data_IF_258670497050
#
_entry.id   IF_258670497050
#
_cell.length_a   1.000
_cell.length_b   1.000
_cell.length_c   1.000
_cell.angle_alpha   90.00
_cell.angle_beta   90.00
_cell.angle_gamma   90.00
#
_symmetry.space_group_name_H-M   'P 1'
#
loop_
_entity.id
_entity.type
_entity.pdbx_description
1 polymer ?
2 non-polymer ?
3 water ?
#
# COMPACT_ATOMS: atom_id res chain seq x y z
N UNK A 3 -2.23 5.29 34.58
CA UNK A 3 -3.70 5.41 34.84
C UNK A 3 -4.49 4.93 33.61
N UNK A 4 -4.08 3.77 33.10
CA UNK A 4 -4.61 3.25 31.83
C UNK A 4 -6.12 3.10 31.87
N UNK A 5 -6.63 2.43 32.91
CA UNK A 5 -8.07 2.25 33.07
C UNK A 5 -8.85 3.57 33.05
N UNK A 6 -8.32 4.61 33.69
CA UNK A 6 -9.02 5.89 33.67
C UNK A 6 -9.01 6.53 32.27
N UNK A 7 -7.91 6.39 31.54
CA UNK A 7 -7.81 6.97 30.20
C UNK A 7 -8.79 6.28 29.26
N UNK A 8 -9.01 4.98 29.49
CA UNK A 8 -9.97 4.19 28.71
C UNK A 8 -11.39 4.78 28.76
N UNK A 9 -11.73 5.43 29.87
CA UNK A 9 -13.04 6.09 30.00
C UNK A 9 -13.23 7.24 28.98
N UNK A 10 -12.11 7.74 28.43
CA UNK A 10 -12.16 8.73 27.36
C UNK A 10 -12.61 8.12 26.03
N UNK A 11 -12.40 6.81 25.90
CA UNK A 11 -12.65 6.09 24.65
C UNK A 11 -14.12 5.69 24.57
N UNK A 12 -14.62 5.45 23.34
CA UNK A 12 -16.03 5.08 23.16
C UNK A 12 -16.35 3.80 23.92
N UNK A 13 -17.65 3.57 24.14
CA UNK A 13 -18.11 2.40 24.90
C UNK A 13 -17.51 1.15 24.29
N UNK A 14 -16.86 0.34 25.12
CA UNK A 14 -16.45 -0.98 24.69
C UNK A 14 -15.19 -1.06 23.86
N UNK A 15 -14.41 0.03 23.78
CA UNK A 15 -13.18 -0.02 22.96
C UNK A 15 -12.18 -0.95 23.62
N UNK A 16 -11.35 -1.61 22.81
CA UNK A 16 -10.45 -2.62 23.33
C UNK A 16 -9.01 -2.18 23.18
N UNK A 17 -8.34 -2.01 24.31
CA UNK A 17 -6.90 -1.64 24.34
C UNK A 17 -5.98 -2.77 24.81
N UNK A 18 -4.90 -2.98 24.05
CA UNK A 18 -3.78 -3.84 24.43
C UNK A 18 -2.52 -2.97 24.29
N UNK A 19 -1.81 -2.77 25.38
CA UNK A 19 -0.74 -1.78 25.45
C UNK A 19 0.48 -2.33 26.15
N UNK A 20 1.64 -2.04 25.59
CA UNK A 20 2.91 -2.39 26.24
C UNK A 20 3.95 -1.28 26.03
N UNK A 21 4.63 -0.90 27.12
CA UNK A 21 5.71 0.11 27.07
C UNK A 21 6.91 -0.44 27.82
N UNK A 22 8.09 -0.35 27.23
CA UNK A 22 9.26 -1.07 27.73
C UNK A 22 10.53 -0.35 27.33
N UNK A 23 11.37 -0.04 28.31
CA UNK A 23 12.69 0.55 28.05
C UNK A 23 13.45 -0.25 27.00
N UNK A 24 14.13 0.44 26.10
CA UNK A 24 14.96 -0.25 25.11
C UNK A 24 16.03 -1.06 25.83
N UNK A 25 16.10 -2.35 25.51
CA UNK A 25 17.09 -3.25 26.08
C UNK A 25 16.70 -3.91 27.39
N UNK A 26 15.59 -3.46 27.98
CA UNK A 26 15.05 -4.09 29.19
C UNK A 26 14.27 -5.37 28.86
N UNK A 27 14.16 -6.26 29.84
CA UNK A 27 13.43 -7.53 29.66
C UNK A 27 12.00 -7.44 30.20
N UNK A 28 11.78 -6.56 31.18
CA UNK A 28 10.46 -6.36 31.74
C UNK A 28 9.83 -5.02 31.30
N UNK A 29 8.53 -5.03 30.99
CA UNK A 29 7.81 -3.81 30.63
C UNK A 29 7.50 -2.89 31.82
N UNK A 30 7.48 -1.59 31.53
CA UNK A 30 7.05 -0.57 32.47
C UNK A 30 5.53 -0.48 32.50
N UNK A 31 4.89 -0.63 31.35
CA UNK A 31 3.43 -0.70 31.28
C UNK A 31 3.05 -1.97 30.55
N UNK A 32 2.13 -2.73 31.14
CA UNK A 32 1.63 -3.95 30.55
C UNK A 32 0.14 -4.02 30.80
N UNK A 33 -0.65 -3.71 29.78
CA UNK A 33 -2.10 -3.81 29.83
C UNK A 33 -2.52 -4.71 28.68
N UNK A 34 -2.82 -5.97 29.00
CA UNK A 34 -3.23 -6.96 28.01
C UNK A 34 -2.19 -7.14 26.88
N UNK A 35 -0.91 -7.12 27.22
CA UNK A 35 0.16 -7.07 26.21
C UNK A 35 0.28 -8.38 25.43
N UNK A 36 -0.29 -9.44 25.98
CA UNK A 36 -0.25 -10.73 25.35
C UNK A 36 -1.43 -10.98 24.41
N UNK A 37 -2.40 -10.09 24.42
CA UNK A 37 -3.66 -10.28 23.69
C UNK A 37 -3.49 -10.01 22.20
N UNK A 38 -4.05 -10.87 21.33
CA UNK A 38 -3.95 -10.70 19.88
C UNK A 38 -4.77 -9.49 19.43
N UNK A 39 -4.29 -8.78 18.40
CA UNK A 39 -5.01 -7.67 17.87
C UNK A 39 -4.74 -7.52 16.38
N UNK A 40 -5.63 -6.77 15.73
CA UNK A 40 -5.44 -6.33 14.34
C UNK A 40 -4.33 -5.27 14.38
N UNK A 41 -3.22 -5.50 13.67
CA UNK A 41 -2.14 -4.48 13.67
C UNK A 41 -2.35 -3.29 12.74
N UNK A 42 -3.21 -3.45 11.73
CA UNK A 42 -3.41 -2.40 10.72
C UNK A 42 -2.03 -2.01 10.14
N UNK A 43 -1.82 -0.75 9.79
CA UNK A 43 -0.55 -0.34 9.16
C UNK A 43 0.68 -0.48 10.05
N UNK A 44 0.52 -0.82 11.33
CA UNK A 44 1.76 -1.15 12.07
C UNK A 44 2.47 -2.40 11.54
N UNK A 45 1.74 -3.21 10.77
CA UNK A 45 2.33 -4.37 10.09
C UNK A 45 3.51 -3.93 9.20
N UNK A 46 3.48 -2.67 8.75
CA UNK A 46 4.51 -2.18 7.84
C UNK A 46 5.85 -2.12 8.54
N UNK A 47 5.84 -2.04 9.89
CA UNK A 47 7.11 -2.07 10.62
C UNK A 47 7.79 -3.40 10.40
N UNK A 48 7.06 -4.50 10.56
CA UNK A 48 7.56 -5.82 10.25
C UNK A 48 8.03 -6.01 8.79
N UNK A 49 7.22 -5.50 7.85
CA UNK A 49 7.54 -5.58 6.44
C UNK A 49 8.85 -4.87 6.15
N UNK A 50 9.01 -3.66 6.68
CA UNK A 50 10.25 -2.87 6.49
C UNK A 50 11.44 -3.63 7.08
N UNK A 51 11.31 -4.22 8.26
CA UNK A 51 12.48 -4.93 8.85
C UNK A 51 12.84 -6.16 8.03
N UNK A 52 11.83 -6.98 7.70
CA UNK A 52 12.09 -8.18 6.94
C UNK A 52 12.66 -7.85 5.54
N UNK A 53 12.20 -6.77 4.94
CA UNK A 53 12.69 -6.32 3.62
C UNK A 53 14.18 -5.93 3.70
N UNK A 54 14.53 -5.16 4.72
CA UNK A 54 15.95 -4.77 4.86
C UNK A 54 16.86 -5.97 5.11
N UNK A 55 16.38 -6.94 5.89
CA UNK A 55 17.15 -8.16 6.11
C UNK A 55 17.28 -9.04 4.84
N UNK A 56 16.19 -9.23 4.11
CA UNK A 56 16.19 -10.12 2.95
C UNK A 56 16.77 -9.49 1.70
N UNK A 57 16.34 -8.27 1.40
CA UNK A 57 16.65 -7.61 0.15
C UNK A 57 17.82 -6.61 0.29
N UNK A 58 17.96 -6.03 1.49
CA UNK A 58 18.93 -4.96 1.73
C UNK A 58 18.52 -3.56 1.30
N UNK A 59 19.17 -2.53 1.84
CA UNK A 59 18.78 -1.13 1.60
C UNK A 59 18.99 -0.64 0.17
N UNK A 60 19.81 -1.37 -0.58
CA UNK A 60 20.18 -0.98 -1.94
C UNK A 60 19.42 -1.72 -3.04
N UNK A 61 18.51 -2.63 -2.64
CA UNK A 61 17.69 -3.34 -3.63
C UNK A 61 16.90 -2.34 -4.46
N UNK A 62 16.76 -2.61 -5.76
CA UNK A 62 15.90 -1.78 -6.62
C UNK A 62 14.96 -2.67 -7.41
N UNK A 63 13.72 -2.21 -7.56
CA UNK A 63 12.77 -2.91 -8.42
C UNK A 63 13.24 -2.65 -9.86
N UNK A 64 12.98 -3.58 -10.78
CA UNK A 64 13.45 -3.47 -12.16
C UNK A 64 12.33 -3.79 -13.17
N UNK A 65 12.27 -3.01 -14.25
CA UNK A 65 11.38 -3.28 -15.36
C UNK A 65 12.28 -3.26 -16.59
N UNK A 66 12.06 -4.17 -17.55
CA UNK A 66 12.91 -4.19 -18.76
C UNK A 66 12.10 -4.38 -20.02
N UNK A 67 12.69 -3.98 -21.15
CA UNK A 67 12.24 -4.46 -22.46
C UNK A 67 13.32 -5.41 -22.96
N UNK A 68 12.91 -6.58 -23.42
CA UNK A 68 13.88 -7.60 -23.81
C UNK A 68 13.54 -8.11 -25.19
N UNK A 69 14.56 -8.35 -26.00
CA UNK A 69 14.30 -8.94 -27.29
C UNK A 69 14.78 -10.37 -27.31
N UNK A 70 13.92 -11.19 -27.90
CA UNK A 70 14.18 -12.56 -28.20
C UNK A 70 14.08 -12.68 -29.73
N UNK A 71 15.25 -12.71 -30.41
CA UNK A 71 15.32 -12.80 -31.88
C UNK A 71 16.33 -11.85 -32.49
N UNK A 72 16.63 -12.04 -33.78
CA UNK A 72 17.54 -11.16 -34.51
C UNK A 72 16.80 -9.95 -35.09
N UNK A 73 17.49 -8.82 -35.15
CA UNK A 73 16.95 -7.60 -35.74
C UNK A 73 17.54 -7.42 -37.15
N UNK A 74 16.70 -7.51 -38.18
CA UNK A 74 17.15 -7.45 -39.57
C UNK A 74 16.50 -6.29 -40.30
N UNK A 75 17.32 -5.32 -40.74
CA UNK A 75 16.81 -4.09 -41.36
C UNK A 75 15.74 -3.39 -40.53
N UNK A 76 15.99 -3.31 -39.22
CA UNK A 76 15.08 -2.65 -38.28
C UNK A 76 13.90 -3.48 -37.83
N UNK A 77 13.83 -4.73 -38.28
CA UNK A 77 12.72 -5.61 -37.96
C UNK A 77 13.18 -6.67 -36.96
N UNK A 78 12.56 -6.67 -35.78
CA UNK A 78 12.83 -7.72 -34.82
C UNK A 78 12.13 -8.97 -35.26
N UNK A 79 12.89 -10.04 -35.53
CA UNK A 79 12.32 -11.31 -35.97
C UNK A 79 12.05 -12.16 -34.73
N UNK A 80 10.91 -11.90 -34.08
CA UNK A 80 10.61 -12.50 -32.79
C UNK A 80 9.80 -11.56 -31.92
N UNK A 81 9.79 -11.84 -30.62
CA UNK A 81 8.90 -11.13 -29.72
C UNK A 81 9.58 -10.01 -28.97
N UNK A 82 8.81 -8.96 -28.68
CA UNK A 82 9.23 -7.98 -27.67
C UNK A 82 8.62 -8.43 -26.35
N UNK A 83 9.47 -8.49 -25.32
CA UNK A 83 9.02 -8.82 -23.96
C UNK A 83 9.16 -7.61 -23.03
N UNK A 84 8.06 -7.21 -22.39
CA UNK A 84 8.11 -6.20 -21.36
C UNK A 84 8.00 -6.92 -20.03
N UNK A 85 9.12 -6.99 -19.30
CA UNK A 85 9.18 -7.78 -18.09
C UNK A 85 8.96 -6.85 -16.91
N UNK A 86 7.78 -6.94 -16.33
CA UNK A 86 7.45 -6.12 -15.14
C UNK A 86 7.99 -6.73 -13.88
N UNK A 87 8.28 -5.90 -12.89
CA UNK A 87 8.96 -6.37 -11.68
C UNK A 87 8.37 -5.84 -10.41
N UNK A 88 7.08 -5.47 -10.47
CA UNK A 88 6.34 -4.98 -9.29
C UNK A 88 6.85 -3.65 -8.76
N UNK A 89 7.50 -2.86 -9.61
CA UNK A 89 7.98 -1.56 -9.16
C UNK A 89 6.77 -0.67 -8.86
N UNK A 90 6.57 -0.29 -7.60
CA UNK A 90 5.39 0.49 -7.27
C UNK A 90 5.46 1.95 -7.74
N UNK A 91 6.65 2.36 -8.24
CA UNK A 91 6.87 3.74 -8.64
C UNK A 91 6.96 3.96 -10.16
N UNK A 92 6.77 2.90 -10.94
CA UNK A 92 6.88 3.02 -12.38
C UNK A 92 5.82 3.97 -12.92
N UNK A 93 6.19 4.80 -13.89
CA UNK A 93 5.31 5.81 -14.45
C UNK A 93 5.13 5.63 -15.97
N UNK A 94 4.08 6.25 -16.51
CA UNK A 94 3.82 6.23 -17.96
C UNK A 94 5.09 6.67 -18.69
N UNK A 95 5.74 7.69 -18.15
CA UNK A 95 6.96 8.22 -18.74
C UNK A 95 8.08 7.25 -18.84
N UNK A 96 8.18 6.35 -17.87
CA UNK A 96 9.21 5.33 -17.91
C UNK A 96 9.00 4.35 -19.09
N UNK A 97 7.73 3.96 -19.31
CA UNK A 97 7.38 3.17 -20.48
C UNK A 97 7.72 3.91 -21.78
N UNK A 98 7.33 5.18 -21.84
CA UNK A 98 7.64 6.02 -23.01
C UNK A 98 9.16 6.04 -23.24
N UNK A 99 9.92 6.24 -22.17
CA UNK A 99 11.38 6.30 -22.28
C UNK A 99 12.00 4.98 -22.73
N UNK A 100 11.52 3.86 -22.21
CA UNK A 100 12.07 2.56 -22.61
C UNK A 100 11.74 2.28 -24.07
N UNK A 101 10.57 2.70 -24.53
CA UNK A 101 10.21 2.56 -25.95
C UNK A 101 11.14 3.43 -26.83
N UNK A 102 11.39 4.67 -26.38
CA UNK A 102 12.33 5.57 -27.09
C UNK A 102 13.67 4.91 -27.23
N UNK A 103 14.11 4.22 -26.18
CA UNK A 103 15.39 3.50 -26.18
C UNK A 103 15.37 2.31 -27.16
N UNK A 104 14.25 1.59 -27.18
CA UNK A 104 14.08 0.47 -28.08
C UNK A 104 14.19 0.95 -29.52
N UNK A 105 13.50 2.05 -29.82
CA UNK A 105 13.56 2.69 -31.15
C UNK A 105 15.02 3.03 -31.49
N UNK A 106 15.67 3.72 -30.57
CA UNK A 106 17.04 4.21 -30.80
C UNK A 106 18.02 3.08 -30.98
N UNK A 107 17.71 1.91 -30.41
CA UNK A 107 18.52 0.72 -30.56
C UNK A 107 18.47 0.13 -31.97
N UNK A 108 17.54 0.61 -32.80
CA UNK A 108 17.39 0.14 -34.18
C UNK A 108 16.15 -0.67 -34.51
N UNK A 109 15.22 -0.79 -33.57
CA UNK A 109 13.99 -1.55 -33.80
C UNK A 109 12.85 -0.64 -34.22
N UNK A 110 12.38 -0.83 -35.46
CA UNK A 110 11.27 -0.06 -36.04
C UNK A 110 9.99 -0.88 -36.18
N UNK A 111 10.13 -2.20 -36.09
CA UNK A 111 9.05 -3.11 -36.43
C UNK A 111 9.27 -4.40 -35.68
N UNK A 112 8.20 -4.99 -35.16
CA UNK A 112 8.29 -6.28 -34.48
C UNK A 112 7.54 -7.34 -35.29
N UNK A 113 8.27 -8.33 -35.77
CA UNK A 113 7.68 -9.43 -36.53
C UNK A 113 7.39 -10.56 -35.55
N UNK A 114 6.32 -10.37 -34.78
CA UNK A 114 6.04 -11.21 -33.63
C UNK A 114 5.04 -10.55 -32.69
N UNK A 115 4.98 -11.07 -31.47
CA UNK A 115 4.04 -10.59 -30.44
C UNK A 115 4.71 -9.63 -29.46
N UNK A 116 3.86 -8.94 -28.69
CA UNK A 116 4.33 -8.09 -27.59
C UNK A 116 3.84 -8.75 -26.33
N UNK A 117 4.79 -9.18 -25.50
CA UNK A 117 4.47 -9.97 -24.32
C UNK A 117 4.59 -9.15 -23.06
N UNK A 118 3.53 -9.19 -22.26
CA UNK A 118 3.53 -8.51 -20.95
C UNK A 118 3.86 -9.56 -19.91
N UNK A 119 5.11 -9.55 -19.43
CA UNK A 119 5.58 -10.60 -18.56
C UNK A 119 5.43 -10.22 -17.09
N UNK A 120 4.61 -10.99 -16.37
CA UNK A 120 4.35 -10.78 -14.93
C UNK A 120 4.78 -12.00 -14.12
N UNK A 121 5.66 -12.81 -14.69
CA UNK A 121 6.04 -14.10 -14.13
C UNK A 121 6.78 -14.00 -12.79
N UNK A 122 7.25 -12.79 -12.44
CA UNK A 122 7.88 -12.56 -11.14
C UNK A 122 6.94 -12.92 -9.97
N UNK A 123 5.63 -12.76 -10.18
CA UNK A 123 4.61 -13.07 -9.19
C UNK A 123 3.64 -14.12 -9.72
N UNK A 124 2.87 -14.72 -8.82
CA UNK A 124 1.83 -15.64 -9.27
C UNK A 124 0.60 -15.55 -8.35
N UNK A 125 -0.50 -16.18 -8.77
CA UNK A 125 -1.74 -16.21 -7.98
C UNK A 125 -2.31 -14.79 -7.90
N UNK A 126 -3.25 -14.60 -6.99
CA UNK A 126 -4.02 -13.36 -6.92
C UNK A 126 -3.18 -12.16 -6.53
N UNK A 127 -3.56 -11.00 -7.05
CA UNK A 127 -2.89 -9.75 -6.69
C UNK A 127 -3.56 -9.10 -5.50
N UNK A 128 -4.44 -9.85 -4.84
CA UNK A 128 -5.15 -9.35 -3.66
C UNK A 128 -4.93 -10.36 -2.53
N UNK A 129 -4.51 -9.88 -1.35
CA UNK A 129 -4.22 -10.78 -0.23
C UNK A 129 -5.51 -11.28 0.37
N UNK A 130 -5.46 -12.44 1.01
CA UNK A 130 -6.64 -12.92 1.73
C UNK A 130 -7.00 -11.95 2.84
N UNK A 131 -8.29 -11.74 3.04
CA UNK A 131 -8.76 -10.90 4.11
C UNK A 131 -8.93 -9.42 3.81
N UNK A 132 -8.67 -9.00 2.58
CA UNK A 132 -8.94 -7.62 2.21
C UNK A 132 -10.41 -7.48 1.95
N UNK A 133 -11.07 -6.47 2.51
CA UNK A 133 -12.50 -6.26 2.21
C UNK A 133 -12.73 -5.97 0.72
N UNK A 134 -13.72 -6.65 0.13
CA UNK A 134 -13.97 -6.52 -1.30
C UNK A 134 -14.34 -5.07 -1.68
N UNK A 135 -15.03 -4.36 -0.77
CA UNK A 135 -15.65 -3.09 -1.13
C UNK A 135 -14.61 -1.98 -1.33
N UNK A 136 -13.41 -2.19 -0.82
CA UNK A 136 -12.35 -1.16 -0.96
C UNK A 136 -11.50 -1.38 -2.20
N UNK A 137 -11.72 -2.47 -2.95
CA UNK A 137 -10.79 -2.87 -4.00
C UNK A 137 -10.72 -1.86 -5.15
N UNK A 138 -11.78 -1.07 -5.33
CA UNK A 138 -11.81 -0.07 -6.38
C UNK A 138 -11.27 1.26 -5.89
N UNK A 139 -10.94 1.38 -4.60
CA UNK A 139 -10.31 2.59 -4.09
C UNK A 139 -8.81 2.53 -4.31
N UNK A 140 -8.19 3.69 -4.56
CA UNK A 140 -6.78 3.66 -4.85
C UNK A 140 -5.87 3.18 -3.72
N UNK A 141 -6.28 3.39 -2.46
CA UNK A 141 -5.44 2.93 -1.36
C UNK A 141 -5.36 1.41 -1.28
N UNK A 142 -6.30 0.72 -1.95
CA UNK A 142 -6.33 -0.75 -1.93
C UNK A 142 -6.16 -1.30 -3.37
N UNK A 143 -5.54 -0.52 -4.26
CA UNK A 143 -5.39 -1.01 -5.64
C UNK A 143 -4.54 -2.29 -5.64
N UNK A 144 -4.99 -3.36 -6.31
CA UNK A 144 -4.20 -4.61 -6.29
C UNK A 144 -2.72 -4.37 -6.67
N UNK A 145 -1.79 -4.66 -5.77
CA UNK A 145 -0.35 -4.39 -6.01
C UNK A 145 0.29 -5.47 -6.88
N UNK A 146 -0.01 -5.41 -8.17
CA UNK A 146 0.32 -6.43 -9.16
C UNK A 146 1.77 -6.28 -9.60
N UNK A 147 2.25 -7.24 -10.40
CA UNK A 147 3.60 -7.11 -10.95
C UNK A 147 3.66 -5.97 -11.91
N UNK A 148 2.56 -5.75 -12.63
CA UNK A 148 2.44 -4.64 -13.59
C UNK A 148 1.74 -3.44 -12.99
N UNK A 149 2.51 -2.43 -12.60
CA UNK A 149 1.96 -1.20 -12.04
C UNK A 149 2.44 -0.02 -12.90
N UNK A 150 1.52 0.86 -13.24
CA UNK A 150 1.87 2.12 -13.91
C UNK A 150 1.10 3.26 -13.25
N UNK A 151 1.84 4.23 -12.70
CA UNK A 151 1.21 5.32 -11.96
C UNK A 151 0.23 4.81 -10.92
N UNK A 152 0.73 3.87 -10.12
CA UNK A 152 0.05 3.32 -8.95
C UNK A 152 -1.27 2.61 -9.32
N UNK A 153 -1.47 2.33 -10.61
CA UNK A 153 -2.69 1.64 -11.02
C UNK A 153 -3.92 2.34 -10.49
N UNK A 154 -3.88 3.67 -10.54
CA UNK A 154 -4.94 4.54 -10.10
C UNK A 154 -5.21 5.56 -11.22
N UNK A 155 -6.48 5.84 -11.46
CA UNK A 155 -6.84 6.83 -12.47
C UNK A 155 -8.00 7.69 -11.97
N UNK A 156 -8.09 8.92 -12.49
CA UNK A 156 -9.20 9.79 -12.10
C UNK A 156 -10.19 10.05 -13.20
N UNK A 157 -11.37 10.44 -12.74
CA UNK A 157 -12.54 10.63 -13.56
C UNK A 157 -13.33 11.82 -12.97
N UNK A 158 -14.14 12.49 -13.79
CA UNK A 158 -15.04 13.55 -13.34
C UNK A 158 -16.46 13.17 -13.69
N UNK A 159 -17.34 13.20 -12.70
CA UNK A 159 -18.73 12.85 -12.89
C UNK A 159 -19.60 14.11 -12.89
N UNK A 160 -20.25 14.39 -14.01
CA UNK A 160 -21.09 15.58 -14.19
C UNK A 160 -22.56 15.19 -14.10
N UNK A 161 -23.30 15.86 -13.22
CA UNK A 161 -24.75 15.71 -13.23
C UNK A 161 -25.32 16.24 -14.56
N UNK A 162 -26.41 15.64 -15.01
CA UNK A 162 -27.10 16.09 -16.23
C UNK A 162 -27.86 17.39 -15.97
N UNK A 163 -27.83 18.33 -16.92
CA UNK A 163 -28.63 19.55 -16.81
C UNK A 163 -30.10 19.25 -16.46
N UNK A 164 -30.67 18.27 -17.17
CA UNK A 164 -32.04 17.81 -16.96
C UNK A 164 -32.09 16.67 -15.94
N UNK A 165 -32.98 16.76 -14.94
CA UNK A 165 -33.17 15.66 -13.99
C UNK A 165 -33.73 14.44 -14.70
N UNK A 166 -33.22 13.26 -14.34
CA UNK A 166 -33.66 12.02 -14.96
C UNK A 166 -32.74 11.54 -16.07
N UNK A 167 -31.94 12.46 -16.62
CA UNK A 167 -30.94 12.09 -17.62
C UNK A 167 -29.69 11.53 -16.94
N UNK A 168 -28.98 10.67 -17.66
CA UNK A 168 -27.75 10.07 -17.16
C UNK A 168 -26.69 11.12 -16.85
N UNK A 169 -26.01 10.95 -15.71
CA UNK A 169 -24.82 11.72 -15.40
C UNK A 169 -23.74 11.36 -16.42
N UNK A 170 -22.81 12.29 -16.65
CA UNK A 170 -21.76 12.17 -17.66
C UNK A 170 -20.39 11.96 -17.05
N UNK A 171 -19.62 11.02 -17.62
CA UNK A 171 -18.26 10.78 -17.15
C UNK A 171 -17.22 11.39 -18.08
N UNK A 172 -16.37 12.24 -17.53
CA UNK A 172 -15.18 12.69 -18.27
C UNK A 172 -13.94 12.00 -17.74
N UNK A 173 -13.16 11.45 -18.66
CA UNK A 173 -11.91 10.75 -18.32
C UNK A 173 -10.86 11.06 -19.39
N UNK A 174 -9.63 11.33 -18.96
CA UNK A 174 -8.52 11.59 -19.90
C UNK A 174 -8.35 10.45 -20.88
N UNK A 175 -8.15 10.80 -22.15
CA UNK A 175 -8.10 9.82 -23.23
C UNK A 175 -6.94 8.84 -23.11
N UNK A 176 -5.88 9.23 -22.43
CA UNK A 176 -4.71 8.36 -22.38
C UNK A 176 -4.88 7.15 -21.47
N UNK A 177 -5.83 7.22 -20.53
CA UNK A 177 -6.09 6.09 -19.62
C UNK A 177 -6.77 4.95 -20.38
N UNK A 178 -6.15 3.78 -20.45
CA UNK A 178 -6.80 2.65 -21.10
C UNK A 178 -7.80 1.99 -20.14
N UNK A 179 -8.89 2.70 -19.91
CA UNK A 179 -10.04 2.19 -19.20
C UNK A 179 -11.28 2.43 -20.05
N UNK A 180 -12.38 1.74 -19.72
CA UNK A 180 -13.64 1.99 -20.42
C UNK A 180 -14.72 2.30 -19.39
N UNK A 181 -15.26 3.51 -19.43
CA UNK A 181 -16.23 3.98 -18.45
C UNK A 181 -17.61 3.97 -19.06
N UNK A 182 -18.59 3.50 -18.27
CA UNK A 182 -20.02 3.55 -18.65
C UNK A 182 -20.77 4.19 -17.49
N UNK A 183 -21.73 5.06 -17.81
CA UNK A 183 -22.62 5.65 -16.81
C UNK A 183 -24.05 5.17 -16.92
N UNK A 184 -24.55 4.59 -15.82
CA UNK A 184 -25.98 4.33 -15.61
C UNK A 184 -26.48 5.14 -14.42
N UNK A 185 -25.82 6.27 -14.16
CA UNK A 185 -26.11 7.14 -13.02
C UNK A 185 -27.21 8.13 -13.42
N UNK A 186 -28.37 8.01 -12.76
CA UNK A 186 -29.53 8.91 -12.97
C UNK A 186 -29.31 10.19 -12.17
N UNK A 187 -29.53 11.35 -12.80
CA UNK A 187 -29.40 12.62 -12.10
C UNK A 187 -30.71 12.91 -11.36
N UNK A 188 -30.60 13.23 -10.08
CA UNK A 188 -31.78 13.55 -9.26
C UNK A 188 -31.89 15.06 -9.05
N UNK A 189 -33.12 15.54 -8.85
CA UNK A 189 -33.37 16.86 -8.28
C UNK A 189 -32.52 17.13 -7.03
N UNK A 190 -32.20 18.40 -6.78
CA UNK A 190 -31.26 18.82 -5.73
C UNK A 190 -31.53 18.29 -4.30
N UNK A 191 -32.79 18.18 -3.90
CA UNK A 191 -33.13 17.62 -2.59
C UNK A 191 -34.18 16.52 -2.62
N UNK A 192 -33.93 15.47 -3.41
CA UNK A 192 -34.98 14.50 -3.77
C UNK A 192 -35.20 13.37 -2.76
N UNK A 193 -36.30 12.63 -2.97
CA UNK A 193 -36.74 11.52 -2.10
C UNK A 193 -35.75 10.36 -2.16
N UNK A 194 -35.33 10.07 -3.39
CA UNK A 194 -34.42 8.97 -3.69
C UNK A 194 -33.01 9.20 -3.17
N UNK A 195 -32.67 10.46 -2.90
CA UNK A 195 -31.33 10.80 -2.44
C UNK A 195 -30.91 10.03 -1.18
N UNK A 196 -31.88 9.68 -0.34
CA UNK A 196 -31.53 9.08 0.95
C UNK A 196 -30.89 7.70 0.82
N UNK A 197 -31.57 6.78 0.13
CA UNK A 197 -31.11 5.38 0.06
C UNK A 197 -30.65 4.90 -1.32
N UNK A 198 -30.59 5.80 -2.31
CA UNK A 198 -30.04 5.44 -3.62
C UNK A 198 -28.55 5.69 -3.60
N UNK A 199 -27.78 4.62 -3.78
CA UNK A 199 -26.33 4.70 -3.68
C UNK A 199 -25.72 5.12 -5.01
N UNK A 200 -24.51 5.69 -4.95
CA UNK A 200 -23.68 5.89 -6.14
C UNK A 200 -22.57 4.86 -6.06
N UNK A 201 -22.55 3.94 -7.04
CA UNK A 201 -21.63 2.79 -6.98
C UNK A 201 -20.71 2.67 -8.17
N UNK A 202 -19.55 2.06 -7.94
CA UNK A 202 -18.68 1.68 -9.04
C UNK A 202 -18.68 0.18 -9.13
N UNK A 203 -18.87 -0.33 -10.35
CA UNK A 203 -18.88 -1.77 -10.60
C UNK A 203 -17.79 -2.10 -11.61
N UNK A 204 -16.72 -2.74 -11.18
CA UNK A 204 -15.65 -3.11 -12.11
C UNK A 204 -16.03 -4.33 -12.94
N UNK A 205 -15.65 -4.30 -14.22
CA UNK A 205 -15.77 -5.46 -15.10
C UNK A 205 -14.43 -5.85 -15.68
N UNK A 206 -14.45 -6.82 -16.58
CA UNK A 206 -13.20 -7.28 -17.19
C UNK A 206 -12.54 -6.20 -18.04
N UNK A 207 -11.25 -6.37 -18.27
CA UNK A 207 -10.43 -5.48 -19.10
C UNK A 207 -10.59 -4.01 -18.75
N UNK A 208 -10.62 -3.73 -17.45
CA UNK A 208 -10.59 -2.39 -16.98
C UNK A 208 -11.77 -1.56 -17.44
N UNK A 209 -12.93 -2.23 -17.53
CA UNK A 209 -14.22 -1.57 -17.68
C UNK A 209 -14.79 -1.19 -16.31
N UNK A 210 -15.39 0.01 -16.22
CA UNK A 210 -16.06 0.43 -15.00
C UNK A 210 -17.42 1.00 -15.31
N UNK A 211 -18.44 0.53 -14.62
CA UNK A 211 -19.78 1.09 -14.78
C UNK A 211 -20.14 1.79 -13.48
N UNK A 212 -20.53 3.06 -13.60
CA UNK A 212 -21.05 3.79 -12.45
C UNK A 212 -22.56 3.64 -12.44
N UNK A 213 -23.13 3.37 -11.28
CA UNK A 213 -24.59 3.10 -11.20
C UNK A 213 -25.19 3.86 -10.05
N UNK A 214 -26.52 3.97 -10.06
CA UNK A 214 -27.23 4.59 -8.94
C UNK A 214 -27.63 6.00 -9.25
N UNK A 215 -27.48 6.88 -8.27
CA UNK A 215 -27.97 8.26 -8.34
C UNK A 215 -26.93 9.29 -7.99
N UNK A 216 -27.10 10.48 -8.59
CA UNK A 216 -26.30 11.63 -8.25
C UNK A 216 -27.22 12.85 -8.21
N UNK A 217 -27.35 13.49 -7.05
CA UNK A 217 -28.08 14.77 -6.96
C UNK A 217 -27.39 15.85 -7.78
N UNK A 218 -28.15 16.74 -8.41
CA UNK A 218 -27.57 17.82 -9.20
C UNK A 218 -26.56 18.63 -8.41
N UNK A 219 -25.46 18.97 -9.07
CA UNK A 219 -24.39 19.74 -8.46
C UNK A 219 -23.86 20.74 -9.50
N UNK A 220 -23.33 21.86 -9.01
CA UNK A 220 -22.79 22.90 -9.87
C UNK A 220 -21.40 22.53 -10.38
N UNK A 221 -20.72 21.67 -9.60
CA UNK A 221 -19.36 21.25 -9.88
C UNK A 221 -19.36 19.74 -10.17
N UNK A 222 -18.53 19.27 -11.10
CA UNK A 222 -18.35 17.83 -11.30
C UNK A 222 -17.78 17.17 -10.05
N UNK A 223 -18.17 15.92 -9.81
CA UNK A 223 -17.65 15.16 -8.68
C UNK A 223 -16.37 14.43 -9.13
N UNK A 224 -15.23 14.72 -8.50
CA UNK A 224 -13.99 14.02 -8.80
C UNK A 224 -13.99 12.66 -8.14
N UNK A 225 -13.55 11.64 -8.86
CA UNK A 225 -13.49 10.27 -8.35
C UNK A 225 -12.18 9.68 -8.81
N UNK A 226 -11.58 8.80 -8.01
CA UNK A 226 -10.39 8.12 -8.45
C UNK A 226 -10.63 6.67 -8.15
N UNK A 227 -10.25 5.82 -9.10
CA UNK A 227 -10.46 4.37 -9.00
C UNK A 227 -9.21 3.57 -9.22
N UNK A 228 -9.18 2.37 -8.61
CA UNK A 228 -8.10 1.43 -8.79
C UNK A 228 -8.30 0.54 -10.01
N UNK A 229 -7.24 0.41 -10.79
CA UNK A 229 -7.16 -0.58 -11.87
C UNK A 229 -7.15 -2.01 -11.31
N UNK A 230 -8.07 -2.85 -11.82
CA UNK A 230 -8.15 -4.24 -11.39
C UNK A 230 -7.29 -5.22 -12.18
N UNK A 231 -6.96 -4.87 -13.44
CA UNK A 231 -6.14 -5.72 -14.30
C UNK A 231 -4.94 -4.92 -14.77
N UNK A 232 -3.93 -4.89 -13.90
CA UNK A 232 -2.67 -4.15 -14.18
C UNK A 232 -1.95 -4.64 -15.42
N UNK A 233 -1.96 -5.93 -15.68
CA UNK A 233 -1.30 -6.45 -16.89
C UNK A 233 -1.89 -5.91 -18.18
N UNK A 234 -3.24 -5.87 -18.26
CA UNK A 234 -3.91 -5.33 -19.44
C UNK A 234 -3.67 -3.85 -19.58
N UNK A 235 -3.69 -3.16 -18.44
CA UNK A 235 -3.54 -1.72 -18.38
C UNK A 235 -2.16 -1.34 -18.88
N UNK A 236 -1.14 -2.02 -18.34
CA UNK A 236 0.27 -1.75 -18.70
C UNK A 236 0.50 -2.09 -20.16
N UNK A 237 -0.10 -3.19 -20.61
CA UNK A 237 -0.05 -3.57 -22.04
C UNK A 237 -0.60 -2.50 -22.96
N UNK A 238 -1.72 -1.91 -22.57
CA UNK A 238 -2.36 -0.89 -23.40
C UNK A 238 -1.50 0.37 -23.42
N UNK A 239 -0.84 0.67 -22.30
CA UNK A 239 0.06 1.84 -22.29
C UNK A 239 1.27 1.59 -23.18
N UNK A 240 1.84 0.40 -23.05
CA UNK A 240 2.95 -0.01 -23.91
C UNK A 240 2.53 0.07 -25.40
N UNK A 241 1.33 -0.41 -25.74
CA UNK A 241 0.84 -0.40 -27.10
C UNK A 241 0.75 1.03 -27.65
N UNK A 242 0.21 1.89 -26.80
CA UNK A 242 0.08 3.31 -27.15
C UNK A 242 1.46 3.92 -27.41
N UNK A 243 2.42 3.69 -26.51
CA UNK A 243 3.76 4.31 -26.68
C UNK A 243 4.52 3.75 -27.89
N UNK A 244 4.39 2.45 -28.14
CA UNK A 244 4.96 1.86 -29.36
C UNK A 244 4.42 2.54 -30.60
N UNK A 245 3.10 2.69 -30.69
CA UNK A 245 2.46 3.34 -31.83
C UNK A 245 2.91 4.79 -31.99
N UNK A 246 3.00 5.53 -30.88
CA UNK A 246 3.41 6.93 -30.95
C UNK A 246 4.84 7.06 -31.44
N UNK A 247 5.68 6.09 -31.05
CA UNK A 247 7.10 6.03 -31.46
C UNK A 247 7.27 5.49 -32.90
N UNK A 248 6.17 5.06 -33.52
CA UNK A 248 6.20 4.56 -34.90
C UNK A 248 6.71 3.14 -35.04
N UNK A 249 6.66 2.36 -33.97
CA UNK A 249 7.05 0.96 -34.02
C UNK A 249 5.79 0.14 -34.31
N UNK A 250 5.80 -0.63 -35.39
CA UNK A 250 4.65 -1.48 -35.71
C UNK A 250 4.90 -2.94 -35.31
N UNK A 251 3.83 -3.72 -35.18
CA UNK A 251 3.93 -5.17 -34.90
C UNK A 251 2.81 -5.97 -35.57
N UNK A 252 3.12 -7.21 -35.89
CA UNK A 252 2.23 -8.07 -36.66
C UNK A 252 1.38 -8.97 -35.77
N UNK A 253 1.87 -9.23 -34.56
CA UNK A 253 1.18 -10.13 -33.63
C UNK A 253 0.15 -9.43 -32.78
N UNK A 254 0.01 -9.87 -31.53
CA UNK A 254 -0.88 -9.21 -30.59
C UNK A 254 -0.19 -9.07 -29.24
N UNK A 255 -0.86 -8.33 -28.35
CA UNK A 255 -0.45 -8.24 -26.95
C UNK A 255 -0.94 -9.46 -26.24
N UNK A 256 0.00 -10.17 -25.62
CA UNK A 256 -0.27 -11.39 -24.86
C UNK A 256 0.37 -11.31 -23.50
N UNK A 257 -0.24 -11.96 -22.51
CA UNK A 257 0.38 -12.03 -21.17
C UNK A 257 1.32 -13.21 -21.12
N UNK A 258 2.45 -13.05 -20.46
CA UNK A 258 3.38 -14.14 -20.20
C UNK A 258 3.49 -14.33 -18.68
N UNK A 259 2.95 -15.44 -18.17
CA UNK A 259 2.89 -15.70 -16.73
C UNK A 259 3.90 -16.73 -16.20
N UNK A 260 4.48 -17.51 -17.09
CA UNK A 260 5.35 -18.62 -16.65
C UNK A 260 6.81 -18.20 -16.66
N UNK A 261 7.58 -18.69 -15.70
CA UNK A 261 8.99 -18.33 -15.58
C UNK A 261 9.73 -18.72 -16.86
N UNK A 262 10.64 -17.87 -17.30
CA UNK A 262 11.30 -18.06 -18.59
C UNK A 262 12.67 -17.38 -18.57
N UNK A 263 13.58 -17.87 -19.41
CA UNK A 263 14.89 -17.24 -19.52
C UNK A 263 14.76 -15.85 -20.13
N UNK A 264 15.38 -14.86 -19.50
CA UNK A 264 15.41 -13.50 -20.01
C UNK A 264 16.07 -13.42 -21.38
N UNK A 265 15.54 -12.54 -22.23
CA UNK A 265 16.16 -12.21 -23.49
C UNK A 265 17.22 -11.16 -23.27
N UNK A 266 17.62 -10.50 -24.35
CA UNK A 266 18.57 -9.40 -24.27
C UNK A 266 17.88 -8.12 -23.79
N UNK A 267 18.32 -7.58 -22.66
CA UNK A 267 17.78 -6.34 -22.12
C UNK A 267 18.19 -5.19 -23.01
N UNK A 268 17.20 -4.55 -23.63
CA UNK A 268 17.43 -3.45 -24.54
C UNK A 268 17.05 -2.10 -23.92
N UNK A 269 16.22 -2.13 -22.89
CA UNK A 269 15.86 -0.92 -22.16
C UNK A 269 15.47 -1.33 -20.73
N UNK A 270 15.74 -0.46 -19.77
CA UNK A 270 15.41 -0.78 -18.37
C UNK A 270 15.10 0.46 -17.53
N UNK A 271 14.42 0.22 -16.40
CA UNK A 271 14.21 1.26 -15.41
C UNK A 271 14.30 0.58 -14.08
N UNK A 272 15.12 1.14 -13.20
CA UNK A 272 15.20 0.73 -11.80
C UNK A 272 14.63 1.77 -10.87
N UNK A 273 13.92 1.31 -9.84
CA UNK A 273 13.41 2.22 -8.83
C UNK A 273 14.50 2.88 -8.01
N UNK A 274 14.14 3.89 -7.23
CA UNK A 274 14.99 4.33 -6.12
C UNK A 274 15.41 3.13 -5.23
N UNK A 275 16.48 3.27 -4.45
CA UNK A 275 16.89 2.22 -3.51
C UNK A 275 15.79 1.87 -2.50
N UNK A 276 15.78 0.60 -2.10
CA UNK A 276 14.73 0.10 -1.19
C UNK A 276 14.62 0.93 0.11
N UNK A 277 15.75 1.34 0.70
CA UNK A 277 15.66 2.14 1.91
C UNK A 277 14.83 3.41 1.67
N UNK A 278 15.01 4.06 0.51
CA UNK A 278 14.25 5.25 0.21
C UNK A 278 12.77 4.95 0.13
N UNK A 279 12.44 3.82 -0.50
CA UNK A 279 11.03 3.42 -0.66
C UNK A 279 10.37 3.01 0.65
N UNK A 280 11.12 2.29 1.47
CA UNK A 280 10.67 1.96 2.84
C UNK A 280 10.40 3.20 3.66
N UNK A 281 11.21 4.24 3.46
CA UNK A 281 10.98 5.51 4.14
C UNK A 281 9.65 6.10 3.75
N UNK A 282 9.40 6.18 2.43
CA UNK A 282 8.10 6.65 1.98
C UNK A 282 7.00 5.78 2.61
N UNK A 283 7.20 4.46 2.56
CA UNK A 283 6.20 3.52 3.05
C UNK A 283 5.83 3.78 4.51
N UNK A 284 6.84 4.02 5.32
CA UNK A 284 6.63 4.22 6.76
C UNK A 284 6.13 5.62 7.09
N UNK A 285 6.62 6.63 6.37
CA UNK A 285 6.22 8.01 6.64
C UNK A 285 4.78 8.25 6.19
N UNK A 286 4.40 7.68 5.04
CA UNK A 286 3.12 7.99 4.41
C UNK A 286 2.14 6.83 4.48
N UNK A 287 2.57 5.70 5.01
CA UNK A 287 1.70 4.49 5.16
C UNK A 287 1.29 4.00 3.75
N UNK A 288 2.29 3.71 2.93
CA UNK A 288 2.04 3.40 1.53
C UNK A 288 1.80 1.93 1.36
N UNK A 289 0.53 1.57 1.16
CA UNK A 289 0.14 0.16 1.03
C UNK A 289 0.78 -0.54 -0.17
N UNK A 290 0.92 0.21 -1.25
CA UNK A 290 1.39 -0.39 -2.53
C UNK A 290 2.87 -0.74 -2.40
N UNK A 291 3.66 0.18 -1.81
CA UNK A 291 5.05 -0.15 -1.53
C UNK A 291 5.15 -1.35 -0.58
N UNK A 292 4.35 -1.34 0.51
CA UNK A 292 4.41 -2.43 1.48
C UNK A 292 4.12 -3.77 0.85
N UNK A 293 3.12 -3.81 -0.02
CA UNK A 293 2.68 -5.10 -0.52
C UNK A 293 3.45 -5.59 -1.73
N UNK A 294 3.97 -4.67 -2.55
CA UNK A 294 4.98 -5.11 -3.54
C UNK A 294 6.26 -5.65 -2.92
N UNK A 295 6.74 -4.95 -1.87
CA UNK A 295 7.88 -5.45 -1.09
C UNK A 295 7.60 -6.81 -0.52
N UNK A 296 6.42 -6.98 0.08
CA UNK A 296 6.06 -8.23 0.75
C UNK A 296 6.12 -9.43 -0.19
N UNK A 297 5.49 -9.31 -1.36
CA UNK A 297 5.55 -10.46 -2.28
C UNK A 297 6.97 -10.61 -2.88
N UNK A 298 7.70 -9.51 -3.01
CA UNK A 298 9.11 -9.61 -3.39
C UNK A 298 9.98 -10.39 -2.40
N UNK A 299 9.75 -10.20 -1.10
CA UNK A 299 10.51 -10.91 -0.09
C UNK A 299 10.43 -12.43 -0.28
N UNK A 300 9.20 -12.92 -0.45
CA UNK A 300 8.95 -14.37 -0.66
C UNK A 300 9.61 -14.86 -1.93
N UNK A 301 9.55 -14.04 -2.98
CA UNK A 301 10.13 -14.39 -4.27
C UNK A 301 11.64 -14.53 -4.12
N UNK A 302 12.27 -13.55 -3.46
CA UNK A 302 13.72 -13.59 -3.28
C UNK A 302 14.14 -14.70 -2.31
N UNK A 303 13.38 -14.98 -1.26
CA UNK A 303 13.84 -15.96 -0.27
C UNK A 303 13.71 -17.39 -0.76
N UNK A 304 12.65 -17.68 -1.51
CA UNK A 304 12.36 -19.05 -1.92
C UNK A 304 12.61 -19.35 -3.40
N UNK A 305 13.02 -18.34 -4.16
CA UNK A 305 13.25 -18.43 -5.60
C UNK A 305 12.08 -19.10 -6.33
N UNK A 306 10.90 -18.52 -6.10
CA UNK A 306 9.62 -18.93 -6.71
C UNK A 306 8.90 -17.65 -7.09
N UNK A 307 7.94 -17.73 -8.02
CA UNK A 307 7.10 -16.56 -8.30
C UNK A 307 6.45 -16.12 -7.00
N UNK A 308 6.47 -14.82 -6.73
CA UNK A 308 6.02 -14.29 -5.46
C UNK A 308 4.52 -14.43 -5.27
N UNK A 309 4.15 -14.95 -4.11
CA UNK A 309 2.73 -15.06 -3.70
C UNK A 309 2.53 -14.53 -2.30
N UNK A 310 1.27 -14.40 -1.88
CA UNK A 310 1.00 -13.94 -0.52
C UNK A 310 1.50 -14.96 0.48
N UNK A 311 1.28 -16.24 0.19
CA UNK A 311 1.66 -17.31 1.13
C UNK A 311 3.18 -17.43 1.26
N UNK A 312 3.88 -17.32 0.15
CA UNK A 312 5.36 -17.32 0.19
C UNK A 312 5.88 -16.11 0.96
N UNK A 313 5.21 -14.97 0.79
CA UNK A 313 5.60 -13.75 1.54
C UNK A 313 5.45 -13.98 3.03
N UNK A 314 4.30 -14.51 3.42
CA UNK A 314 4.03 -14.77 4.82
C UNK A 314 5.03 -15.73 5.46
N UNK A 315 5.30 -16.84 4.78
CA UNK A 315 6.26 -17.82 5.26
C UNK A 315 7.65 -17.21 5.37
N UNK A 316 8.05 -16.44 4.38
CA UNK A 316 9.36 -15.78 4.37
C UNK A 316 9.52 -14.81 5.54
N UNK A 317 8.54 -13.93 5.75
CA UNK A 317 8.61 -12.96 6.83
C UNK A 317 8.69 -13.63 8.21
N UNK A 318 7.89 -14.66 8.44
CA UNK A 318 7.95 -15.45 9.68
C UNK A 318 9.37 -16.05 9.84
N UNK A 319 9.92 -16.60 8.77
CA UNK A 319 11.25 -17.23 8.82
C UNK A 319 12.34 -16.22 9.13
N UNK A 320 12.28 -15.07 8.46
CA UNK A 320 13.26 -14.00 8.65
C UNK A 320 13.22 -13.50 10.07
N UNK A 321 12.03 -13.23 10.60
CA UNK A 321 11.92 -12.76 11.99
C UNK A 321 12.50 -13.75 12.99
N UNK A 322 12.22 -15.03 12.79
CA UNK A 322 12.68 -16.05 13.74
C UNK A 322 14.18 -16.28 13.64
N UNK A 323 14.67 -16.42 12.42
CA UNK A 323 16.04 -16.86 12.13
C UNK A 323 17.08 -15.73 12.13
N UNK A 324 16.69 -14.54 11.66
CA UNK A 324 17.63 -13.43 11.59
C UNK A 324 17.39 -12.42 12.70
N UNK A 325 16.15 -12.27 13.15
CA UNK A 325 15.89 -11.27 14.17
C UNK A 325 15.69 -11.87 15.55
N UNK A 326 15.67 -13.19 15.64
CA UNK A 326 15.54 -13.88 16.92
C UNK A 326 14.16 -13.81 17.53
N UNK A 327 13.16 -13.50 16.70
CA UNK A 327 11.77 -13.37 17.13
C UNK A 327 10.93 -14.53 16.60
N UNK A 328 10.50 -15.40 17.49
CA UNK A 328 9.51 -16.43 17.20
C UNK A 328 8.12 -15.82 17.37
N UNK A 329 7.42 -15.60 16.26
CA UNK A 329 6.16 -14.90 16.35
C UNK A 329 5.03 -15.84 16.79
N UNK A 330 5.34 -17.11 17.01
CA UNK A 330 4.36 -18.03 17.63
C UNK A 330 3.10 -18.15 16.80
N UNK A 331 1.96 -17.85 17.43
CA UNK A 331 0.67 -18.02 16.76
C UNK A 331 0.22 -16.76 15.98
N UNK A 332 1.12 -15.80 15.83
CA UNK A 332 0.89 -14.61 15.01
C UNK A 332 0.45 -15.01 13.60
N UNK A 333 -0.49 -14.26 13.04
CA UNK A 333 -0.84 -14.43 11.63
C UNK A 333 -0.37 -13.23 10.83
N UNK A 334 0.41 -13.50 9.79
CA UNK A 334 0.82 -12.45 8.86
C UNK A 334 0.23 -12.77 7.50
N UNK A 335 -0.65 -11.89 7.02
CA UNK A 335 -1.35 -12.15 5.74
C UNK A 335 -0.87 -11.26 4.59
N UNK A 336 -0.25 -10.13 4.94
CA UNK A 336 0.21 -9.18 3.94
C UNK A 336 1.31 -8.27 4.49
N UNK A 337 1.76 -7.33 3.67
CA UNK A 337 2.81 -6.39 4.06
C UNK A 337 2.30 -5.08 4.59
N UNK A 338 1.11 -4.71 4.12
CA UNK A 338 0.53 -3.38 4.39
C UNK A 338 -0.29 -3.30 5.70
N UNK A 339 -0.78 -4.45 6.16
CA UNK A 339 -1.71 -4.53 7.27
C UNK A 339 -3.16 -4.26 6.87
N UNK A 340 -3.45 -4.20 5.57
CA UNK A 340 -4.87 -4.08 5.14
C UNK A 340 -5.71 -5.30 5.54
N UNK A 341 -5.11 -6.48 5.56
CA UNK A 341 -5.90 -7.69 5.76
C UNK A 341 -6.45 -7.82 7.16
N UNK A 342 -7.73 -8.17 7.24
CA UNK A 342 -8.36 -8.41 8.54
C UNK A 342 -7.94 -9.74 9.12
N UNK A 343 -7.13 -10.51 8.38
CA UNK A 343 -6.56 -11.75 8.91
C UNK A 343 -5.31 -11.60 9.76
N UNK A 344 -4.62 -10.47 9.62
CA UNK A 344 -3.43 -10.21 10.45
C UNK A 344 -3.84 -10.22 11.92
N UNK A 345 -3.02 -10.89 12.74
CA UNK A 345 -3.24 -10.99 14.19
C UNK A 345 -1.89 -11.10 14.85
N UNK A 346 -1.65 -10.19 15.77
CA UNK A 346 -0.36 -10.11 16.49
C UNK A 346 -0.56 -9.43 17.85
N UNK A 347 0.15 -9.93 18.87
CA UNK A 347 0.09 -9.39 20.24
C UNK A 347 1.06 -8.23 20.38
N UNK A 348 0.76 -7.19 21.19
CA UNK A 348 1.77 -6.16 21.51
C UNK A 348 3.13 -6.75 21.91
N UNK A 349 3.14 -7.82 22.73
CA UNK A 349 4.43 -8.44 23.13
C UNK A 349 5.27 -8.97 21.99
N UNK A 350 4.61 -9.41 20.91
CA UNK A 350 5.35 -9.87 19.74
C UNK A 350 5.91 -8.66 18.96
N UNK A 351 5.06 -7.67 18.70
CA UNK A 351 5.54 -6.45 18.06
C UNK A 351 6.65 -5.82 18.91
N UNK A 352 6.56 -5.95 20.23
CA UNK A 352 7.58 -5.38 21.12
C UNK A 352 8.94 -6.00 20.84
N UNK A 353 8.96 -7.32 20.60
CA UNK A 353 10.24 -7.97 20.29
C UNK A 353 10.85 -7.45 19.00
N UNK A 354 10.00 -7.19 18.01
CA UNK A 354 10.41 -6.59 16.76
C UNK A 354 10.99 -5.21 17.03
N UNK A 355 10.26 -4.36 17.75
CA UNK A 355 10.76 -3.01 18.09
C UNK A 355 12.09 -3.05 18.86
N UNK A 356 12.21 -3.99 19.78
CA UNK A 356 13.46 -4.10 20.56
C UNK A 356 14.62 -4.49 19.64
N UNK A 357 14.37 -5.40 18.69
CA UNK A 357 15.40 -5.75 17.72
C UNK A 357 15.82 -4.53 16.90
N UNK A 358 14.84 -3.79 16.39
CA UNK A 358 15.15 -2.62 15.58
C UNK A 358 15.98 -1.61 16.39
N UNK A 359 15.58 -1.34 17.63
CA UNK A 359 16.35 -0.38 18.42
C UNK A 359 17.79 -0.85 18.62
N UNK A 360 17.95 -2.12 18.96
CA UNK A 360 19.29 -2.71 19.22
C UNK A 360 20.16 -2.63 17.98
N UNK A 361 19.57 -2.76 16.80
CA UNK A 361 20.32 -2.73 15.57
C UNK A 361 20.12 -1.45 14.78
N UNK A 362 19.62 -0.39 15.43
CA UNK A 362 19.32 0.82 14.66
C UNK A 362 20.53 1.41 13.94
N UNK A 363 21.72 1.32 14.52
CA UNK A 363 22.88 1.91 13.84
C UNK A 363 23.24 1.17 12.55
N UNK A 364 22.81 -0.08 12.46
CA UNK A 364 22.99 -0.88 11.24
C UNK A 364 21.88 -0.58 10.23
N UNK A 365 20.64 -0.58 10.72
CA UNK A 365 19.49 -0.49 9.84
C UNK A 365 19.12 0.91 9.39
N UNK A 366 19.47 1.93 10.20
CA UNK A 366 18.96 3.29 10.01
C UNK A 366 17.45 3.24 9.85
N UNK A 367 16.79 2.66 10.82
CA UNK A 367 15.36 2.39 10.74
C UNK A 367 14.50 3.45 11.39
N UNK A 368 14.86 3.85 12.61
CA UNK A 368 14.02 4.76 13.38
C UNK A 368 13.83 6.12 12.66
N UNK A 369 14.84 6.58 11.92
CA UNK A 369 14.73 7.82 11.12
C UNK A 369 13.63 7.74 10.05
N UNK A 370 13.22 6.52 9.70
CA UNK A 370 12.19 6.34 8.66
C UNK A 370 10.79 6.49 9.23
N UNK A 371 10.64 6.30 10.55
CA UNK A 371 9.31 6.41 11.15
C UNK A 371 8.86 7.85 11.23
N UNK A 372 7.54 8.10 11.10
CA UNK A 372 7.01 9.45 11.34
C UNK A 372 7.52 9.99 12.69
N UNK A 373 7.99 11.24 12.68
CA UNK A 373 8.39 11.93 13.91
C UNK A 373 7.28 12.89 14.33
N UNK A 374 6.76 12.70 15.53
CA UNK A 374 5.62 13.51 15.99
C UNK A 374 5.91 15.00 15.90
N UNK A 375 4.99 15.73 15.26
CA UNK A 375 5.10 17.18 15.15
C UNK A 375 5.95 17.63 13.96
N UNK A 376 6.46 16.67 13.18
CA UNK A 376 7.28 16.95 12.02
C UNK A 376 6.78 16.39 10.69
N UNK A 377 6.49 15.10 10.63
CA UNK A 377 6.31 14.46 9.32
C UNK A 377 5.51 13.20 9.38
N UNK A 378 5.15 12.78 8.17
CA UNK A 378 4.45 11.57 7.94
C UNK A 378 3.17 11.68 8.68
N UNK A 379 2.69 10.52 9.08
CA UNK A 379 1.41 10.38 9.71
C UNK A 379 1.28 11.12 11.04
N UNK A 380 2.40 11.49 11.67
CA UNK A 380 2.33 12.12 13.00
C UNK A 380 2.60 13.62 13.02
N UNK A 381 2.61 14.23 11.83
CA UNK A 381 2.91 15.64 11.71
C UNK A 381 1.98 16.43 12.63
N UNK A 382 0.70 16.09 12.62
CA UNK A 382 -0.20 16.63 13.64
C UNK A 382 -1.12 15.56 14.21
N UNK A 383 -0.53 14.74 15.06
CA UNK A 383 -1.30 13.83 15.88
C UNK A 383 -1.65 14.63 17.10
N UNK A 384 -2.92 15.05 17.18
CA UNK A 384 -3.36 15.95 18.25
C UNK A 384 -3.04 15.47 19.65
N UNK A 385 -3.30 14.20 19.94
CA UNK A 385 -3.02 13.67 21.27
C UNK A 385 -1.56 13.74 21.67
N UNK A 386 -0.67 13.49 20.70
CA UNK A 386 0.76 13.58 20.97
C UNK A 386 1.21 15.03 21.14
N UNK A 387 0.72 15.91 20.27
CA UNK A 387 1.01 17.32 20.44
C UNK A 387 0.58 17.82 21.82
N UNK A 388 -0.67 17.51 22.18
CA UNK A 388 -1.21 17.99 23.47
C UNK A 388 -0.54 17.31 24.67
N UNK A 389 0.07 16.15 24.43
CA UNK A 389 0.85 15.48 25.47
C UNK A 389 2.22 16.11 25.71
N UNK A 390 2.61 17.05 24.86
CA UNK A 390 3.95 17.65 24.93
C UNK A 390 5.09 16.80 24.35
N UNK A 391 4.77 15.83 23.49
CA UNK A 391 5.79 14.87 23.04
C UNK A 391 6.21 15.03 21.59
N UNK A 392 5.87 16.17 20.97
CA UNK A 392 6.39 16.46 19.63
C UNK A 392 7.92 16.40 19.62
N UNK A 393 8.49 15.76 18.59
CA UNK A 393 9.94 15.61 18.53
C UNK A 393 10.52 14.51 19.42
N UNK A 394 9.65 13.86 20.21
CA UNK A 394 10.07 12.83 21.13
C UNK A 394 9.50 11.44 20.80
N UNK A 395 8.60 11.37 19.82
CA UNK A 395 7.98 10.10 19.45
C UNK A 395 8.26 9.85 17.97
N UNK A 396 8.85 8.70 17.67
CA UNK A 396 8.98 8.16 16.30
C UNK A 396 8.15 6.88 16.26
N UNK A 397 7.05 6.90 15.53
CA UNK A 397 6.14 5.76 15.60
C UNK A 397 5.33 5.63 14.33
N UNK A 398 4.91 4.39 14.05
CA UNK A 398 4.06 4.06 12.92
C UNK A 398 2.59 3.99 13.38
N UNK A 399 1.73 4.71 12.67
CA UNK A 399 0.31 4.64 12.92
C UNK A 399 -0.28 3.40 12.25
N UNK A 400 -1.43 2.96 12.75
CA UNK A 400 -2.18 1.92 12.05
C UNK A 400 -3.65 2.18 12.22
N UNK A 401 -4.32 2.58 11.14
CA UNK A 401 -5.78 2.81 11.19
C UNK A 401 -6.59 2.03 10.14
N UNK A 402 -7.68 1.41 10.60
CA UNK A 402 -8.64 0.72 9.72
C UNK A 402 -9.98 1.04 10.36
N UNK A 403 -11.08 0.68 9.70
CA UNK A 403 -12.39 0.90 10.33
C UNK A 403 -12.36 0.22 11.70
N UNK A 404 -12.50 1.03 12.75
CA UNK A 404 -12.54 0.51 14.12
C UNK A 404 -11.20 0.36 14.82
N UNK A 405 -10.11 0.75 14.14
CA UNK A 405 -8.75 0.51 14.68
C UNK A 405 -7.88 1.78 14.67
N UNK A 406 -7.30 2.13 15.83
CA UNK A 406 -6.35 3.26 15.97
C UNK A 406 -5.06 2.89 16.72
N UNK A 407 -4.11 2.30 16.02
CA UNK A 407 -2.89 1.79 16.63
C UNK A 407 -1.71 2.76 16.51
N UNK A 408 -0.76 2.60 17.41
CA UNK A 408 0.56 3.25 17.28
C UNK A 408 1.60 2.27 17.77
N UNK A 409 2.75 2.21 17.10
CA UNK A 409 3.87 1.36 17.53
C UNK A 409 5.18 2.04 17.20
N UNK A 410 6.10 2.11 18.17
CA UNK A 410 7.37 2.82 17.91
C UNK A 410 8.10 3.12 19.18
N UNK A 411 8.68 4.31 19.22
CA UNK A 411 9.63 4.72 20.28
C UNK A 411 9.34 6.08 20.81
N UNK A 412 9.57 6.25 22.10
CA UNK A 412 9.39 7.53 22.76
C UNK A 412 10.61 7.77 23.62
N UNK A 413 11.12 8.99 23.53
CA UNK A 413 12.20 9.46 24.42
C UNK A 413 11.52 10.22 25.55
N UNK A 414 11.69 9.75 26.78
CA UNK A 414 10.90 10.30 27.91
C UNK A 414 11.65 11.42 28.62
N UNK A 415 11.03 11.95 29.68
CA UNK A 415 11.60 13.10 30.40
C UNK A 415 13.00 12.82 30.92
N UNK A 416 13.23 11.60 31.40
CA UNK A 416 14.56 11.20 31.87
C UNK A 416 15.58 11.02 30.73
N UNK A 417 15.12 11.09 29.48
CA UNK A 417 16.01 10.79 28.35
C UNK A 417 16.08 9.31 27.96
N UNK A 418 15.38 8.46 28.71
CA UNK A 418 15.26 7.01 28.44
C UNK A 418 14.47 6.81 27.12
N UNK A 419 14.98 6.00 26.20
CA UNK A 419 14.17 5.58 25.03
C UNK A 419 13.36 4.34 25.39
N UNK A 420 12.06 4.41 25.15
CA UNK A 420 11.14 3.30 25.41
C UNK A 420 10.47 2.89 24.09
N UNK A 421 10.35 1.58 23.87
CA UNK A 421 9.55 1.05 22.75
C UNK A 421 8.11 0.95 23.28
N UNK A 422 7.12 1.18 22.44
CA UNK A 422 5.75 1.06 22.88
C UNK A 422 4.87 0.54 21.76
N UNK A 423 3.80 -0.15 22.16
CA UNK A 423 2.80 -0.65 21.23
C UNK A 423 1.42 -0.38 21.83
N UNK A 424 0.64 0.39 21.11
CA UNK A 424 -0.75 0.69 21.48
C UNK A 424 -1.65 0.08 20.42
N UNK A 425 -2.38 -0.97 20.82
CA UNK A 425 -3.32 -1.61 19.92
C UNK A 425 -4.73 -1.38 20.44
N UNK A 426 -5.45 -0.49 19.76
CA UNK A 426 -6.77 -0.04 20.17
C UNK A 426 -7.74 -0.35 19.03
N UNK A 427 -8.71 -1.22 19.29
CA UNK A 427 -9.65 -1.69 18.28
C UNK A 427 -11.03 -1.75 18.89
N UNK A 428 -12.00 -2.21 18.11
CA UNK A 428 -13.41 -2.21 18.55
C UNK A 428 -13.91 -0.80 18.82
N UNK A 429 -13.27 0.18 18.18
CA UNK A 429 -13.59 1.59 18.31
C UNK A 429 -14.78 1.94 17.41
N UNK A 430 -15.86 2.39 18.04
CA UNK A 430 -17.06 2.79 17.32
C UNK A 430 -17.77 3.89 18.06
N UNK A 431 -18.25 4.86 17.30
CA UNK A 431 -19.13 5.89 17.85
C UNK A 431 -20.53 5.75 17.28
N UNK A 432 -21.50 6.30 18.00
CA UNK A 432 -22.91 6.28 17.61
C UNK A 432 -23.12 7.09 16.34
N UNK A 433 -24.06 6.68 15.50
CA UNK A 433 -24.34 7.34 14.22
C UNK A 433 -24.20 8.86 14.22
N UNK A 434 -24.69 9.53 15.27
CA UNK A 434 -24.69 11.01 15.33
C UNK A 434 -23.33 11.64 15.71
N UNK A 435 -22.26 10.84 15.65
CA UNK A 435 -20.91 11.33 15.97
C UNK A 435 -19.85 10.77 15.04
N UNK A 436 -20.29 10.11 13.97
CA UNK A 436 -19.38 9.39 13.06
C UNK A 436 -18.40 10.28 12.30
N UNK A 437 -18.79 11.53 12.04
CA UNK A 437 -17.87 12.48 11.38
C UNK A 437 -17.29 13.47 12.39
N UNK A 438 -17.02 12.95 13.58
CA UNK A 438 -16.45 13.68 14.71
C UNK A 438 -15.76 12.66 15.60
N UNK A 439 -15.65 11.45 15.05
CA UNK A 439 -15.25 10.22 15.73
C UNK A 439 -13.89 10.23 16.45
N UNK A 440 -12.99 11.11 16.04
CA UNK A 440 -11.62 11.11 16.55
C UNK A 440 -11.39 11.81 17.91
N UNK A 441 -12.37 12.56 18.41
CA UNK A 441 -12.14 13.32 19.67
C UNK A 441 -11.83 12.45 20.91
N UNK A 442 -12.54 11.33 21.11
CA UNK A 442 -12.19 10.40 22.21
C UNK A 442 -10.75 9.86 22.13
N UNK A 443 -10.30 9.52 20.91
CA UNK A 443 -8.92 9.06 20.69
C UNK A 443 -7.91 10.10 21.18
N UNK A 444 -8.10 11.35 20.73
CA UNK A 444 -7.25 12.47 21.14
C UNK A 444 -7.20 12.63 22.66
N UNK A 445 -8.35 12.53 23.31
CA UNK A 445 -8.44 12.63 24.76
C UNK A 445 -7.59 11.56 25.42
N UNK A 446 -7.75 10.32 24.92
CA UNK A 446 -7.00 9.17 25.42
C UNK A 446 -5.50 9.37 25.28
N UNK A 447 -5.06 9.65 24.05
CA UNK A 447 -3.62 9.76 23.75
C UNK A 447 -2.95 10.94 24.44
N UNK A 448 -3.65 12.07 24.51
CA UNK A 448 -3.12 13.25 25.23
C UNK A 448 -2.70 12.84 26.63
N UNK A 449 -3.54 12.04 27.26
CA UNK A 449 -3.32 11.60 28.63
C UNK A 449 -2.24 10.54 28.76
N UNK A 450 -2.33 9.48 27.95
CA UNK A 450 -1.39 8.36 28.07
C UNK A 450 0.05 8.80 27.82
N UNK A 451 0.29 9.53 26.74
CA UNK A 451 1.69 9.84 26.40
C UNK A 451 2.31 10.93 27.26
N UNK A 452 1.45 11.81 27.80
CA UNK A 452 1.93 12.73 28.83
C UNK A 452 2.38 11.93 30.04
N UNK A 453 1.54 10.98 30.46
CA UNK A 453 1.88 10.07 31.56
C UNK A 453 3.20 9.37 31.29
N UNK A 454 3.32 8.71 30.14
CA UNK A 454 4.54 7.96 29.84
C UNK A 454 5.77 8.86 29.84
N UNK A 455 5.68 10.00 29.16
CA UNK A 455 6.81 10.93 29.07
C UNK A 455 7.24 11.43 30.45
N UNK A 456 6.27 11.93 31.22
CA UNK A 456 6.58 12.56 32.50
C UNK A 456 7.19 11.57 33.51
N UNK A 457 6.69 10.33 33.54
CA UNK A 457 7.00 9.39 34.63
C UNK A 457 8.09 8.35 34.38
N UNK A 458 8.85 8.52 33.30
CA UNK A 458 9.85 7.55 32.88
C UNK A 458 11.13 8.24 32.49
#
# INVERSE_FOLDING_TARGET
MANVDEYITQLPAGANLALMVQKVGASAPAIDYHSQQMALPASTQKVITALAALIQLGPDFRFTTTLETKGNVENGVLKGDLVARFGADPTLKRQDIRNMVATLKKSGVNQIDGNVLIDTSIFASHDKAPGWPWNDMTQCFSAPPAAAIVDRNCFSVSLYSAPKPGDMAFIRVASYYPVTMFSQVRTLPRGSAEAQYCELDVVPGDLNRFTLTGCLPQRSEPLPLAFAVQDGASYAGAILKYELKQAGITWSGTLLRQTQVNEPGTVVASKQSAPLHDLLKIMLKKSDNMIADTVFRMIGHARFNVPGTWRAGSDAVRQILRQQAGVDIGNTIIADGSGLSRHNLIAPATMMQVLQYIAQHDNELNFISMLPLAGYDGSLQYRAGLHQAGVDGKVSAKTGSLQGVYNLAGFITTASGQRMAFVQYLSGYAVEPADQRNRRIPLVRFESRLYKDIYQNN
#
